data_IF_577790137602
#
_entry.id   IF_577790137602
#
_cell.length_a   1.000
_cell.length_b   1.000
_cell.length_c   1.000
_cell.angle_alpha   90.00
_cell.angle_beta   90.00
_cell.angle_gamma   90.00
#
_symmetry.space_group_name_H-M   'P 1'
#
loop_
_entity.id
_entity.type
_entity.pdbx_description
1 polymer ?
#
# COMPACT_ATOMS: atom_id res chain seq x y z
N UNK A 1 0.65 10.04 12.32
CA UNK A 1 1.91 9.73 13.13
C UNK A 1 2.82 9.06 12.45
N UNK A 2 3.87 9.02 13.20
CA UNK A 2 4.92 8.45 12.01
C UNK A 2 5.22 7.22 13.07
N UNK A 3 5.78 6.14 12.86
CA UNK A 3 5.90 4.71 13.50
C UNK A 3 7.03 4.05 13.15
N UNK A 4 8.39 4.09 13.33
CA UNK A 4 9.63 3.61 12.70
C UNK A 4 9.62 2.00 14.22
N UNK A 5 8.86 1.77 15.02
CA UNK A 5 8.71 1.01 16.06
C UNK A 5 8.27 -0.12 15.32
N UNK A 6 8.41 -1.57 15.23
CA UNK A 6 7.95 -2.31 14.88
C UNK A 6 6.56 -2.68 15.71
N UNK A 7 7.05 -2.64 17.15
CA UNK A 7 5.65 -3.03 18.33
C UNK A 7 5.03 -2.53 18.39
N UNK A 8 4.88 -0.93 18.53
CA UNK A 8 4.21 0.06 18.42
C UNK A 8 3.06 0.21 16.76
N UNK A 9 4.04 -0.40 15.96
CA UNK A 9 3.41 -0.38 14.53
C UNK A 9 2.03 -1.60 14.79
N UNK A 10 2.51 -2.75 15.20
CA UNK A 10 2.29 -3.98 15.27
C UNK A 10 0.52 -3.49 16.16
N UNK A 11 0.45 -3.16 17.02
CA UNK A 11 -1.23 -2.26 18.00
C UNK A 11 -1.45 -1.40 17.29
N UNK A 12 -1.46 -0.84 16.31
CA UNK A 12 -2.07 -0.17 15.51
C UNK A 12 -2.57 -0.34 14.07
N UNK A 13 -2.06 -1.37 13.88
CA UNK A 13 -2.23 -2.37 12.13
C UNK A 13 -3.09 -3.22 12.68
N UNK A 14 -4.48 -2.65 12.05
CA UNK A 14 -5.98 -3.30 12.85
C UNK A 14 -5.84 -4.77 12.26
N UNK A 15 -5.62 -4.55 10.83
CA UNK A 15 -5.39 -6.07 10.18
C UNK A 15 -4.58 -6.92 10.10
N UNK A 16 -3.58 -6.25 10.45
CA UNK A 16 -2.41 -7.32 10.90
C UNK A 16 -1.22 -7.09 10.06
N UNK A 17 -0.08 -7.70 10.24
CA UNK A 17 1.08 -7.75 9.21
C UNK A 17 1.12 -8.77 8.47
N UNK A 18 0.83 -9.98 8.38
CA UNK A 18 1.07 -10.97 7.85
C UNK A 18 2.25 -11.17 7.55
N UNK A 19 2.52 -11.92 6.22
CA UNK A 19 4.02 -12.62 6.35
C UNK A 19 4.56 -11.88 5.38
N UNK A 20 6.14 -12.04 5.06
CA UNK A 20 6.84 -11.21 4.02
C UNK A 20 6.26 -11.46 3.12
N UNK A 21 6.49 -10.12 1.60
CA UNK A 21 5.73 -10.28 0.29
C UNK A 21 6.58 -11.11 -0.63
N UNK A 22 6.67 -12.13 -0.56
CA UNK A 22 7.73 -12.71 -1.74
C UNK A 22 7.70 -12.76 -2.81
N UNK A 23 6.11 -12.80 -2.80
CA UNK A 23 5.38 -13.23 -4.36
C UNK A 23 5.23 -11.96 -5.09
N UNK A 24 5.27 -11.02 -4.77
CA UNK A 24 4.92 -9.45 -5.44
C UNK A 24 6.67 -8.71 -5.17
N UNK A 25 7.70 -9.54 -4.35
CA UNK A 25 8.78 -8.72 -4.19
C UNK A 25 9.62 -8.17 -5.09
N UNK A 26 9.57 -8.27 -6.47
CA UNK A 26 10.42 -7.36 -7.87
C UNK A 26 9.37 -6.46 -7.98
N UNK A 27 8.24 -6.23 -7.63
CA UNK A 27 7.55 -5.05 -8.08
C UNK A 27 8.19 -3.89 -6.66
N UNK A 28 8.85 -4.25 -5.64
CA UNK A 28 8.75 -3.17 -4.77
C UNK A 28 10.47 -2.67 -4.32
N UNK A 29 11.13 -1.49 -3.66
CA UNK A 29 12.04 -1.62 -3.18
C UNK A 29 12.10 -1.92 -1.57
N UNK A 30 12.61 -2.22 -0.74
CA UNK A 30 12.88 -2.44 -0.02
C UNK A 30 12.02 -3.70 0.59
N UNK A 31 11.43 -3.96 2.16
CA UNK A 31 10.55 -4.98 2.55
C UNK A 31 9.25 -4.66 2.62
N UNK A 32 8.55 -5.55 2.53
CA UNK A 32 7.11 -5.30 2.51
C UNK A 32 6.39 -6.89 2.69
N UNK A 33 5.15 -6.56 3.45
CA UNK A 33 4.72 -7.82 4.12
C UNK A 33 2.62 -7.86 3.43
N UNK A 34 2.43 -8.96 3.31
CA UNK A 34 1.31 -9.02 2.78
C UNK A 34 0.53 -9.57 3.86
N UNK A 35 -1.18 -9.68 3.78
CA UNK A 35 -2.18 -9.94 4.41
C UNK A 35 -3.43 -10.05 3.69
N UNK A 36 -3.89 -11.39 3.29
CA UNK A 36 -4.79 -11.26 2.02
C UNK A 36 -5.93 -11.27 3.01
N UNK A 37 -7.02 -10.33 3.17
CA UNK A 37 -8.20 -9.87 3.88
C UNK A 37 -9.50 -10.83 3.09
N UNK A 38 -9.70 -11.16 1.82
CA UNK A 38 -10.77 -11.86 1.45
C UNK A 38 -10.09 -13.13 1.15
N UNK A 39 -11.26 -13.97 0.59
CA UNK A 39 -10.45 -15.47 -0.26
C UNK A 39 -10.94 -15.22 -2.26
N UNK A 40 -10.32 -15.61 -2.80
CA UNK A 40 -10.63 -15.43 -4.08
C UNK A 40 -11.97 -15.30 -4.91
N UNK A 41 -12.95 -16.56 -4.09
CA UNK A 41 -14.35 -16.53 -4.14
C UNK A 41 -15.09 -15.72 -3.92
N UNK A 42 -14.91 -14.42 -2.81
CA UNK A 42 -15.53 -13.21 -2.76
C UNK A 42 -16.03 -12.29 -3.63
N UNK A 43 -14.65 -12.21 -4.78
CA UNK A 43 -15.39 -11.87 -5.82
C UNK A 43 -14.37 -10.06 -5.85
N UNK A 44 -14.29 -10.02 -4.46
CA UNK A 44 -13.43 -8.32 -3.87
C UNK A 44 -12.11 -9.04 -3.54
N UNK A 45 -11.14 -8.44 -4.18
CA UNK A 45 -9.83 -8.82 -3.75
C UNK A 45 -8.96 -7.62 -2.46
N UNK A 46 -8.96 -7.85 -1.28
CA UNK A 46 -8.58 -7.15 -0.20
C UNK A 46 -7.58 -7.42 0.11
N UNK A 47 -6.40 -7.05 0.37
CA UNK A 47 -5.19 -7.12 0.84
C UNK A 47 -4.81 -5.95 1.68
N UNK A 48 -3.63 -6.51 3.08
CA UNK A 48 -3.50 -5.40 3.98
C UNK A 48 -1.60 -5.14 3.41
N UNK A 49 -0.85 -4.63 2.98
CA UNK A 49 0.01 -4.28 2.60
C UNK A 49 0.78 -3.50 3.99
N UNK A 50 2.05 -3.85 4.11
CA UNK A 50 2.65 -3.30 5.42
C UNK A 50 4.24 -3.13 4.80
N UNK A 51 4.44 -2.29 4.73
CA UNK A 51 5.81 -1.47 4.14
C UNK A 51 6.85 -1.17 5.26
N UNK A 52 7.87 -1.59 5.60
CA UNK A 52 8.41 -1.30 6.70
C UNK A 52 9.48 0.16 6.00
N UNK A 53 9.99 0.80 6.62
CA UNK A 53 10.27 2.29 6.29
C UNK A 53 11.18 2.20 5.53
N UNK A 54 10.69 3.53 4.44
CA UNK A 54 11.52 3.77 3.19
C UNK A 54 10.93 2.64 1.47
N UNK A 55 10.15 1.97 2.34
CA UNK A 55 9.90 0.50 1.03
C UNK A 55 8.56 1.24 0.46
N UNK A 56 9.06 1.07 -1.14
CA UNK A 56 7.56 1.30 -1.96
C UNK A 56 7.58 0.63 -3.23
N UNK A 57 6.71 0.54 -3.77
CA UNK A 57 6.60 -0.30 -5.05
C UNK A 57 7.17 0.50 -6.17
N UNK A 58 7.14 -0.19 -7.50
CA UNK A 58 7.71 0.60 -8.58
C UNK A 58 6.37 1.26 -9.26
N UNK A 59 6.61 2.18 -9.87
CA UNK A 59 6.11 2.77 -10.85
C UNK A 59 5.42 1.76 -11.67
N UNK A 60 4.02 1.88 -11.41
CA UNK A 60 2.92 0.61 -12.29
C UNK A 60 1.97 1.24 -12.72
N UNK A 61 0.91 0.62 -13.51
CA UNK A 61 0.27 0.69 -14.20
C UNK A 61 -1.20 -0.19 -13.86
N UNK A 62 -2.79 -0.14 -13.74
CA UNK A 62 -3.60 -1.37 -13.23
C UNK A 62 -4.39 -0.92 -14.97
N UNK A 63 -4.21 -1.59 -15.82
CA UNK A 63 -4.60 -1.87 -17.19
C UNK A 63 -6.23 -2.56 -17.13
N UNK A 64 -7.44 -1.61 -17.36
CA UNK A 64 -9.02 -1.93 -17.62
C UNK A 64 -9.51 -1.13 -18.75
N UNK A 65 -10.30 -1.98 -19.29
CA UNK A 65 -11.55 -0.74 -20.10
C UNK A 65 -12.71 -0.33 -19.43
N UNK A 66 -13.05 -0.88 -18.11
CA UNK A 66 -14.12 -0.26 -17.40
C UNK A 66 -13.93 -0.37 -16.50
N UNK A 67 -13.97 -0.21 -15.28
CA UNK A 67 -13.86 -0.38 -13.89
C UNK A 67 -11.97 -0.26 -13.65
N UNK A 68 -11.89 -1.78 -12.69
CA UNK A 68 -10.64 -2.49 -12.63
C UNK A 68 -9.11 -1.48 -11.72
N UNK A 69 -9.89 -0.04 -11.34
CA UNK A 69 -8.49 0.69 -10.55
C UNK A 69 -8.34 0.02 -9.43
N UNK A 70 -7.79 1.02 -8.62
CA UNK A 70 -7.43 0.63 -7.13
C UNK A 70 -7.99 1.45 -5.94
N UNK A 71 -8.25 0.78 -5.05
CA UNK A 71 -8.63 1.76 -3.77
C UNK A 71 -7.55 1.70 -2.72
N UNK A 72 -6.97 2.52 -2.27
CA UNK A 72 -5.57 3.03 -1.29
C UNK A 72 -6.04 2.93 -0.13
N UNK A 73 -6.33 2.49 1.29
CA UNK A 73 -6.57 3.61 2.45
C UNK A 73 -5.29 3.20 3.45
N UNK A 74 -4.90 4.56 3.95
CA UNK A 74 -4.13 4.16 4.91
C UNK A 74 -4.59 3.75 6.21
N UNK A 75 -4.41 2.87 6.87
CA UNK A 75 -4.94 2.57 7.94
C UNK A 75 -3.74 2.50 9.09
N UNK A 76 -2.37 2.67 9.03
CA UNK A 76 -1.37 3.00 10.35
C UNK A 76 -0.10 3.69 10.00
N UNK A 77 0.56 4.38 10.42
CA UNK A 77 1.93 4.79 10.22
C UNK A 77 1.58 6.12 8.76
N UNK A 78 2.62 6.54 8.00
CA UNK A 78 2.79 7.60 7.26
C UNK A 78 3.10 6.78 5.57
N UNK A 79 3.06 7.47 4.59
CA UNK A 79 3.36 6.82 3.43
C UNK A 79 3.58 7.66 1.91
N UNK A 80 3.51 7.54 1.05
CA UNK A 80 3.30 8.84 0.28
C UNK A 80 2.55 7.96 -1.15
N UNK A 81 1.47 8.51 -1.74
CA UNK A 81 1.24 8.10 -2.96
C UNK A 81 1.47 9.09 -4.23
N UNK A 82 1.85 8.95 -5.45
CA UNK A 82 2.16 9.75 -6.35
C UNK A 82 1.85 9.13 -7.24
N UNK A 83 1.12 9.80 -8.50
CA UNK A 83 0.94 9.62 -10.01
C UNK A 83 1.64 10.58 -11.08
N UNK A 84 1.86 10.12 -11.53
CA UNK A 84 2.95 10.37 -12.71
C UNK A 84 2.63 11.86 -13.31
N UNK A 85 3.21 12.82 -12.86
CA UNK A 85 3.24 14.31 -13.57
C UNK A 85 2.59 15.04 -12.57
N UNK A 86 2.23 14.18 -10.87
CA UNK A 86 1.69 15.00 -10.30
C UNK A 86 2.64 15.35 -8.87
N UNK A 87 2.33 16.09 -8.05
CA UNK A 87 2.83 15.82 -6.81
C UNK A 87 2.21 14.69 -6.05
N UNK A 88 3.46 14.18 -4.66
CA UNK A 88 3.55 13.83 -3.99
C UNK A 88 2.62 14.37 -3.04
N UNK A 89 1.34 13.27 -2.76
CA UNK A 89 0.24 13.09 -1.71
C UNK A 89 0.34 12.15 0.00
N UNK A 90 0.73 13.06 0.44
CA UNK A 90 0.77 12.63 2.08
C UNK A 90 -0.18 11.47 2.60
N UNK A 91 0.11 10.13 2.84
CA UNK A 91 -0.65 9.32 3.44
C UNK A 91 -0.65 9.34 4.92
N UNK A 92 -1.67 9.64 5.09
CA UNK A 92 -1.79 9.55 7.43
C UNK A 92 -3.08 8.41 7.50
N UNK A 93 -3.56 8.04 8.55
CA UNK A 93 -4.25 7.06 8.70
C UNK A 93 -5.20 7.31 8.58
N UNK A 94 -6.45 6.98 7.91
CA UNK A 94 -7.81 7.27 7.58
C UNK A 94 -8.03 7.97 6.29
N UNK A 95 -6.89 7.92 5.11
CA UNK A 95 -6.76 8.97 3.67
C UNK A 95 -6.87 7.80 3.14
N UNK A 96 -8.07 8.01 2.08
CA UNK A 96 -8.20 7.52 0.77
C UNK A 96 -8.24 7.83 -0.49
N UNK A 97 -7.57 7.00 -1.03
CA UNK A 97 -7.14 7.42 -2.67
C UNK A 97 -7.69 6.47 -3.58
N UNK A 98 -8.60 6.97 -4.53
CA UNK A 98 -9.18 6.66 -5.49
C UNK A 98 -8.15 6.25 -6.46
N UNK A 99 -7.72 5.14 -7.41
CA UNK A 99 -6.86 4.97 -8.49
C UNK A 99 -7.72 4.95 -9.65
N UNK A 100 -7.97 5.60 -10.63
CA UNK A 100 -8.61 5.11 -11.72
C UNK A 100 -7.17 3.90 -12.71
N UNK A 101 -8.17 3.12 -13.22
CA UNK A 101 -6.95 2.42 -13.95
C UNK A 101 -6.70 2.95 -14.90
N UNK A 102 -5.49 2.61 -15.64
CA UNK A 102 -4.68 2.86 -16.87
C UNK A 102 -3.82 4.76 -16.06
N UNK A 103 -3.78 4.75 -14.90
CA UNK A 103 -3.29 5.89 -14.05
C UNK A 103 -1.79 5.13 -13.90
N UNK A 104 -0.92 5.21 -14.19
CA UNK A 104 0.64 5.02 -13.81
C UNK A 104 0.87 6.08 -12.21
N UNK A 105 1.40 4.97 -11.42
CA UNK A 105 1.78 5.73 -9.64
C UNK A 105 2.40 5.20 -9.16
N UNK A 106 2.72 5.32 -7.78
CA UNK A 106 3.60 4.34 -6.98
C UNK A 106 2.86 4.78 -5.34
N UNK A 107 3.42 3.99 -4.40
CA UNK A 107 2.93 4.32 -3.04
C UNK A 107 4.03 3.41 -2.34
N UNK A 108 3.72 3.59 -1.21
CA UNK A 108 4.62 3.33 -0.32
C UNK A 108 5.23 4.51 1.48
N UNK A 109 5.85 3.80 2.18
CA UNK A 109 6.34 4.35 3.38
C UNK A 109 6.83 5.32 3.23
N UNK A 110 6.80 6.31 4.18
CA UNK A 110 8.12 7.50 4.88
C UNK A 110 9.14 6.87 5.30
N UNK A 111 10.45 7.53 5.15
CA UNK A 111 11.47 7.24 6.08
C UNK A 111 11.62 6.57 7.04
N UNK A 112 10.67 6.79 7.86
CA UNK A 112 10.81 6.73 9.46
C UNK A 112 9.31 6.20 9.81
N UNK A 113 8.63 5.35 8.92
CA UNK A 113 7.08 4.90 9.28
C UNK A 113 6.81 3.59 8.20
#
# INVERSE_FOLDING_TARGET
>A
MKIADKDEFEKQNVFGTGTPNTAYAKYFIGESYLNSLTKPEDGLHLLNVTFEPGCRNNWHIHHAKSGGGQLLICTAGEGWYQEEGKEPVSLTPGKVIVIPAEVKHWHGAKTVS
#
